data_IF_583808070850
#
_entry.id   IF_583808070850
#
_cell.length_a   1.000
_cell.length_b   1.000
_cell.length_c   1.000
_cell.angle_alpha   90.00
_cell.angle_beta   90.00
_cell.angle_gamma   90.00
#
_symmetry.space_group_name_H-M   'P 1'
#
loop_
_entity.id
_entity.type
_entity.pdbx_description
1 polymer ?
#
# COMPACT_ATOMS: atom_id res chain seq x y z
N UNK A 1 -4.14 41.50 -12.63
CA UNK A 1 -3.47 40.67 -11.31
C UNK A 1 -4.12 39.76 -10.57
N UNK A 2 -4.38 38.57 -10.73
CA UNK A 2 -5.17 37.63 -9.72
C UNK A 2 -4.04 36.42 -9.93
N UNK A 3 -3.39 36.24 -8.31
CA UNK A 3 -2.92 35.11 -7.97
C UNK A 3 -3.74 34.30 -7.85
N UNK A 4 -3.46 32.60 -8.49
CA UNK A 4 -3.86 31.27 -8.54
C UNK A 4 -3.72 30.97 -7.48
N UNK A 5 -4.81 30.18 -6.55
CA UNK A 5 -4.42 30.12 -5.57
C UNK A 5 -3.86 28.23 -6.01
N UNK A 6 -2.82 27.82 -5.62
CA UNK A 6 -2.13 26.52 -6.04
C UNK A 6 -2.67 25.34 -5.50
N UNK A 7 -3.16 24.52 -6.75
CA UNK A 7 -3.69 23.16 -6.32
C UNK A 7 -2.76 22.24 -5.17
N UNK A 8 -1.19 22.70 -5.16
CA UNK A 8 -0.32 21.80 -4.85
C UNK A 8 -0.30 21.51 -3.43
N UNK A 9 0.02 20.73 -2.68
CA UNK A 9 0.42 20.55 -1.54
C UNK A 9 1.58 21.00 -1.01
N UNK A 10 1.77 22.29 -0.25
CA UNK A 10 3.10 23.18 0.32
C UNK A 10 3.59 22.02 1.56
N UNK A 11 3.47 21.04 2.02
CA UNK A 11 4.36 19.85 2.62
C UNK A 11 3.33 18.76 2.57
N UNK A 12 4.10 17.95 2.48
CA UNK A 12 4.16 15.95 3.18
C UNK A 12 3.57 15.83 4.70
N UNK A 13 2.73 16.05 5.59
CA UNK A 13 2.93 15.66 6.63
C UNK A 13 2.83 13.88 6.76
N UNK A 14 3.69 13.41 7.68
CA UNK A 14 3.96 12.27 7.52
C UNK A 14 2.94 12.01 8.74
N UNK A 15 2.28 11.23 8.05
CA UNK A 15 1.10 10.18 9.23
C UNK A 15 1.68 10.15 10.95
N UNK A 16 1.05 10.16 11.90
CA UNK A 16 1.61 10.16 13.26
C UNK A 16 1.69 8.34 13.23
N UNK A 17 2.80 7.89 13.36
CA UNK A 17 3.45 6.28 13.86
C UNK A 17 2.74 5.80 14.43
N UNK A 18 1.48 5.19 13.88
CA UNK A 18 0.64 3.86 14.57
C UNK A 18 1.56 2.72 14.07
N UNK A 19 2.19 2.43 15.64
CA UNK A 19 2.96 1.08 14.98
C UNK A 19 2.01 -0.40 14.72
N UNK A 20 2.29 -0.35 13.87
CA UNK A 20 2.32 -2.01 13.10
C UNK A 20 2.73 -2.44 14.40
N UNK A 21 1.74 -3.07 15.02
CA UNK A 21 1.98 -4.27 16.18
C UNK A 21 1.91 -5.60 15.12
N UNK A 22 3.47 -6.12 14.98
CA UNK A 22 3.00 -7.20 14.23
C UNK A 22 2.86 -8.77 15.20
N UNK A 23 1.66 -9.41 15.17
CA UNK A 23 1.65 -10.65 15.24
C UNK A 23 1.15 -11.83 14.94
N UNK A 24 1.48 -13.13 15.42
CA UNK A 24 1.43 -14.29 14.26
C UNK A 24 0.12 -13.89 13.63
N UNK A 25 -0.18 -14.26 12.05
CA UNK A 25 -1.60 -14.38 11.33
C UNK A 25 -1.42 -12.94 10.75
N UNK A 26 -1.36 -11.55 11.39
CA UNK A 26 -1.53 -10.46 10.49
C UNK A 26 -1.02 -10.42 9.00
N UNK A 27 -0.31 -10.92 8.78
CA UNK A 27 -0.07 -10.96 6.95
C UNK A 27 -1.23 -12.12 6.72
N UNK A 28 -1.32 -12.74 6.97
CA UNK A 28 -2.36 -14.21 6.83
C UNK A 28 -4.28 -13.61 6.36
N UNK A 29 -4.27 -12.67 7.82
CA UNK A 29 -5.29 -11.75 7.54
C UNK A 29 -5.51 -11.12 6.31
N UNK A 30 -4.26 -10.03 6.11
CA UNK A 30 -4.41 -9.32 5.30
C UNK A 30 -4.74 -10.22 3.76
N UNK A 31 -3.78 -11.16 3.29
CA UNK A 31 -3.69 -11.94 2.28
C UNK A 31 -5.21 -12.49 2.43
N UNK A 32 -6.06 -13.03 3.28
CA UNK A 32 -7.48 -13.44 2.99
C UNK A 32 -8.68 -12.10 2.70
N UNK A 33 -8.47 -10.86 3.12
CA UNK A 33 -8.98 -10.22 2.55
C UNK A 33 -8.71 -9.37 1.21
N UNK A 34 -7.53 -9.64 0.71
CA UNK A 34 -7.42 -9.45 -0.55
C UNK A 34 -8.25 -9.91 -1.25
N UNK A 35 -7.56 -11.91 -1.08
CA UNK A 35 -8.03 -12.77 -1.85
C UNK A 35 -9.87 -12.72 -2.11
N UNK A 36 -10.41 -12.08 -0.90
CA UNK A 36 -11.94 -12.12 -1.03
C UNK A 36 -12.33 -10.85 -2.07
N UNK A 37 -11.52 -10.10 -2.17
CA UNK A 37 -11.60 -8.73 -2.54
C UNK A 37 -11.16 -8.94 -4.69
N UNK A 38 -10.38 -10.10 -5.12
CA UNK A 38 -10.43 -10.44 -5.85
C UNK A 38 -11.30 -10.39 -7.53
N UNK A 39 -12.21 -10.79 -6.60
CA UNK A 39 -13.31 -11.05 -7.71
C UNK A 39 -14.19 -10.05 -8.06
N UNK A 40 -13.69 -9.06 -7.52
CA UNK A 40 -14.58 -7.72 -7.88
C UNK A 40 -13.61 -6.61 -8.50
N UNK A 41 -12.11 -6.96 -8.95
CA UNK A 41 -11.20 -5.80 -9.76
C UNK A 41 -10.84 -6.24 -11.13
N UNK A 42 -10.71 -5.60 -11.91
CA UNK A 42 -10.65 -5.97 -13.26
C UNK A 42 -9.32 -5.84 -13.34
N UNK A 43 -8.34 -5.16 -12.79
CA UNK A 43 -7.01 -5.07 -12.73
C UNK A 43 -6.18 -5.04 -11.14
N UNK A 44 -4.81 -5.31 -11.43
CA UNK A 44 -4.00 -5.41 -10.00
C UNK A 44 -2.74 -4.65 -10.20
N UNK A 45 -2.87 -3.53 -9.33
CA UNK A 45 -1.09 -2.87 -9.75
C UNK A 45 -0.41 -3.15 -8.26
N UNK A 46 0.09 -4.29 -8.39
CA UNK A 46 1.31 -4.42 -7.53
C UNK A 46 2.88 -3.03 -7.64
N UNK A 47 2.84 -3.11 -5.84
CA UNK A 47 3.84 -1.43 -5.69
C UNK A 47 4.83 -2.84 -4.85
N UNK A 48 6.27 -2.28 -5.61
CA UNK A 48 7.41 -3.02 -5.24
C UNK A 48 8.37 -2.03 -4.56
N UNK A 49 9.78 -2.32 -3.92
CA UNK A 49 11.23 -1.87 -4.00
C UNK A 49 12.11 -2.39 -5.19
N UNK A 50 12.13 -1.38 -5.94
CA UNK A 50 12.59 -1.65 -7.10
C UNK A 50 14.46 -1.96 -6.43
N UNK A 51 15.08 -2.39 -5.63
CA UNK A 51 16.06 -2.92 -5.15
C UNK A 51 15.84 -4.16 -4.68
N UNK A 52 15.03 -4.36 -4.38
CA UNK A 52 14.35 -6.55 -4.40
C UNK A 52 13.21 -6.67 -4.79
N UNK A 53 13.16 -6.50 -6.12
CA UNK A 53 11.80 -6.55 -7.15
C UNK A 53 11.36 -7.99 -6.85
N UNK A 54 11.76 -9.15 -6.41
CA UNK A 54 11.57 -10.58 -6.15
C UNK A 54 11.28 -11.31 -5.12
N UNK A 55 12.59 -11.04 -3.95
CA UNK A 55 12.37 -11.41 -2.71
C UNK A 55 11.57 -10.73 -1.81
N UNK A 56 10.91 -9.28 -2.02
CA UNK A 56 10.17 -8.07 -1.44
C UNK A 56 9.16 -8.93 -1.36
N UNK A 57 8.41 -9.65 -2.47
CA UNK A 57 7.32 -10.38 -2.62
C UNK A 57 6.55 -11.37 -1.53
N UNK A 58 5.45 -11.25 -1.24
CA UNK A 58 4.80 -12.56 -0.16
C UNK A 58 5.04 -14.32 -1.22
N UNK A 59 5.06 -14.62 -0.45
CA UNK A 59 5.32 -16.24 -1.39
C UNK A 59 4.34 -16.40 -1.43
N UNK A 60 3.25 -16.01 -0.64
CA UNK A 60 1.77 -16.89 -0.70
C UNK A 60 0.79 -15.98 -2.22
N UNK A 61 1.55 -14.87 -2.64
CA UNK A 61 0.60 -14.38 -3.94
C UNK A 61 0.90 -15.01 -4.86
N UNK A 62 1.44 -15.74 -5.25
CA UNK A 62 1.66 -16.48 -6.65
C UNK A 62 0.76 -17.70 -7.03
#
# INVERSE_FOLDING_TARGET
MTAQLNPFRNAFRLPTKQRINWFPGHMNKGMRQIQQKLRNVDCIVEIHDSRIPLAGRNSQFF
#
